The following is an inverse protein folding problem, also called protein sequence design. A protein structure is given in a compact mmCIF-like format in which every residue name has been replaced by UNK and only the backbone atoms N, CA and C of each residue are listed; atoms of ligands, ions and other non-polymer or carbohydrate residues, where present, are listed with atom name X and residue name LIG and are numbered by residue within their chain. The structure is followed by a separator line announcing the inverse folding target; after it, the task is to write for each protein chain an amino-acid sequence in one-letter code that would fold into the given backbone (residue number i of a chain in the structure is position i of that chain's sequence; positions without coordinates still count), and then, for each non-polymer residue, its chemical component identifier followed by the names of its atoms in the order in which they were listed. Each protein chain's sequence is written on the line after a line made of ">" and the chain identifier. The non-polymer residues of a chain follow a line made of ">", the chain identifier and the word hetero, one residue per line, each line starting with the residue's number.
data_IF_044709046339
#
_entry.id   IF_044709046339
#
_cell.length_a   1.000
_cell.length_b   1.000
_cell.length_c   1.000
_cell.angle_alpha   90.00
_cell.angle_beta   90.00
_cell.angle_gamma   90.00
#
_symmetry.space_group_name_H-M   'P 1'
#
loop_
_entity.id
_entity.type
_entity.pdbx_description
1 polymer ?
#
# COMPACT_ATOMS: atom_id res chain seq x y z
N UNK A 1 7.90 26.68 12.54
CA UNK A 1 8.65 25.69 11.82
C UNK A 1 9.23 24.40 12.81
N UNK A 2 8.57 23.15 12.40
CA UNK A 2 8.29 21.92 12.97
C UNK A 2 9.13 21.07 12.48
N UNK A 3 10.37 20.66 13.04
CA UNK A 3 11.34 20.04 12.50
C UNK A 3 11.34 18.86 11.81
N UNK A 4 12.02 19.11 10.46
CA UNK A 4 11.29 18.03 9.44
C UNK A 4 12.12 16.97 9.44
N UNK A 5 12.29 16.45 9.90
CA UNK A 5 13.60 15.44 9.90
C UNK A 5 13.72 13.73 10.18
N UNK A 6 11.99 13.77 11.46
CA UNK A 6 11.81 12.63 11.46
C UNK A 6 10.77 11.48 10.43
N UNK A 7 11.13 10.83 10.34
CA UNK A 7 10.32 9.86 9.22
C UNK A 7 8.64 9.69 9.41
N UNK A 8 7.70 10.16 8.72
CA UNK A 8 6.18 9.58 8.56
C UNK A 8 6.39 8.16 8.63
N UNK A 9 5.04 7.83 9.03
CA UNK A 9 4.08 6.16 8.90
C UNK A 9 4.66 5.82 7.51
N UNK A 10 4.01 7.07 6.86
CA UNK A 10 3.94 6.55 5.36
C UNK A 10 5.19 6.67 4.51
N UNK A 11 6.29 7.58 5.09
CA UNK A 11 7.84 7.02 4.73
C UNK A 11 8.45 6.10 4.59
N UNK A 12 8.01 5.07 6.23
CA UNK A 12 8.27 3.78 6.15
C UNK A 12 7.56 2.86 5.43
N UNK A 13 6.40 2.91 5.71
CA UNK A 13 5.38 1.96 4.54
C UNK A 13 6.49 1.95 3.15
N UNK A 14 6.39 3.66 2.30
CA UNK A 14 6.90 3.32 1.42
C UNK A 14 8.37 3.19 0.92
N UNK A 15 9.25 3.00 1.93
CA UNK A 15 10.81 2.12 2.05
C UNK A 15 10.43 0.57 1.89
N UNK A 16 9.70 0.18 2.66
CA UNK A 16 9.43 -1.32 2.96
C UNK A 16 8.27 -1.91 1.51
N UNK A 17 7.93 -0.99 1.12
CA UNK A 17 7.27 -1.31 -0.45
C UNK A 17 8.32 -1.15 -1.98
N UNK A 18 9.32 -0.48 -1.60
CA UNK A 18 9.78 -0.19 -2.43
C UNK A 18 10.98 -1.17 -2.37
N UNK A 19 11.30 -1.99 -1.28
CA UNK A 19 12.25 -3.31 -1.36
C UNK A 19 11.74 -4.18 -1.92
N UNK A 20 10.00 -4.17 -1.53
CA UNK A 20 9.41 -5.35 -2.61
C UNK A 20 9.08 -4.84 -4.23
N UNK A 21 9.78 -3.57 -4.63
CA UNK A 21 9.87 -3.12 -6.05
C UNK A 21 7.97 -2.81 -6.20
N UNK A 22 7.44 -1.90 -4.82
CA UNK A 22 6.39 -1.67 -5.46
C UNK A 22 6.55 -0.07 -5.41
N UNK A 23 5.89 0.56 -6.05
CA UNK A 23 5.88 2.32 -5.56
C UNK A 23 4.43 2.68 -5.27
N UNK A 24 4.31 3.39 -4.10
CA UNK A 24 3.14 3.75 -3.49
C UNK A 24 3.73 5.81 -3.30
N UNK A 25 2.64 6.33 -3.72
CA UNK A 25 2.42 7.92 -3.66
C UNK A 25 1.75 8.19 -2.40
N UNK A 26 1.93 9.34 -1.83
CA UNK A 26 0.77 10.07 -0.77
C UNK A 26 -0.79 10.53 -1.64
N UNK A 27 -1.51 10.81 -0.76
CA UNK A 27 -2.76 11.02 -1.44
C UNK A 27 -3.27 11.52 0.01
N UNK A 28 -4.29 12.70 -0.62
CA UNK A 28 -5.15 13.42 0.51
C UNK A 28 -6.53 13.38 0.13
N UNK A 29 -7.55 13.26 0.79
CA UNK A 29 -9.23 13.35 0.71
C UNK A 29 -10.00 13.32 1.81
N UNK A 30 -10.64 14.09 1.86
CA UNK A 30 -11.80 14.53 3.35
C UNK A 30 -10.90 15.00 4.44
N UNK A 31 -9.43 15.16 3.98
CA UNK A 31 -8.68 15.70 5.56
C UNK A 31 -8.00 14.48 5.82
N UNK A 32 -8.26 13.25 5.52
CA UNK A 32 -7.60 12.12 5.63
C UNK A 32 -5.95 12.12 5.01
N UNK A 33 -5.07 11.43 5.08
CA UNK A 33 -4.13 11.29 4.57
C UNK A 33 -3.21 9.65 4.48
N UNK A 34 -3.59 9.46 3.12
CA UNK A 34 -3.01 8.03 2.98
C UNK A 34 -2.09 7.88 1.80
N UNK A 35 -1.62 6.48 1.53
CA UNK A 35 -0.65 6.04 0.52
C UNK A 35 -1.75 5.73 -0.72
N UNK A 36 -1.33 5.49 -1.68
CA UNK A 36 -1.91 4.40 -3.54
C UNK A 36 -0.57 4.09 -4.04
N UNK A 37 -0.83 2.62 -4.21
CA UNK A 37 -0.50 2.25 -5.30
C UNK A 37 -1.05 1.05 -6.52
N UNK A 38 -0.54 1.18 -7.47
CA UNK A 38 -1.10 0.24 -8.41
C UNK A 38 -0.96 -0.92 -7.64
N UNK A 39 -2.09 -1.88 -8.43
CA UNK A 39 -2.04 -3.14 -7.76
C UNK A 39 -1.11 -4.07 -8.61
N UNK A 40 -1.28 -3.67 -10.23
CA UNK A 40 0.00 -4.51 -11.44
C UNK A 40 1.45 -3.62 -11.11
N UNK A 41 2.11 -4.89 -11.12
CA UNK A 41 3.59 -4.48 -10.67
C UNK A 41 3.97 -4.09 -11.98
N UNK A 42 3.65 -4.27 -13.08
CA UNK A 42 3.90 -3.60 -14.63
C UNK A 42 3.32 -2.33 -14.77
N UNK A 43 2.07 -1.74 -14.14
CA UNK A 43 1.79 -0.25 -14.09
C UNK A 43 2.86 0.61 -14.14
N UNK A 44 2.41 1.67 -14.57
CA UNK A 44 3.38 3.16 -15.02
C UNK A 44 3.43 3.85 -13.53
N UNK A 45 5.30 3.92 -13.20
CA UNK A 45 5.37 4.32 -11.45
C UNK A 45 5.36 5.96 -11.95
N UNK A 46 4.02 6.08 -11.70
CA UNK A 46 3.38 7.60 -11.64
C UNK A 46 2.33 7.48 -10.75
N UNK A 47 2.00 8.75 -9.78
CA UNK A 47 0.96 8.84 -9.22
C UNK A 47 -0.55 9.09 -9.72
N UNK A 48 -0.87 9.62 -10.87
CA UNK A 48 -1.97 10.32 -12.26
C UNK A 48 -2.01 8.68 -12.73
N UNK A 49 -1.30 7.55 -12.79
CA UNK A 49 -1.73 6.60 -13.47
C UNK A 49 -2.21 5.43 -12.68
N UNK A 50 -1.59 5.78 -10.92
CA UNK A 50 -2.36 4.90 -9.91
C UNK A 50 -3.97 4.67 -9.38
N UNK A 51 -4.19 6.00 -9.62
CA UNK A 51 -5.81 6.18 -9.54
C UNK A 51 -6.29 6.03 -11.01
N UNK A 52 -5.94 5.63 -12.10
CA UNK A 52 -6.55 5.29 -13.47
C UNK A 52 -6.92 3.83 -13.54
N UNK A 53 -6.31 3.07 -12.46
CA UNK A 53 -5.94 1.52 -12.68
C UNK A 53 -6.35 1.03 -11.36
N UNK A 54 -6.63 -0.29 -11.49
CA UNK A 54 -6.94 -1.16 -10.11
C UNK A 54 -5.79 -0.78 -9.16
N UNK A 55 -6.31 -0.01 -7.79
CA UNK A 55 -5.23 0.10 -7.10
C UNK A 55 -5.79 -0.25 -5.49
N UNK A 56 -4.29 0.16 -5.32
CA UNK A 56 -4.19 -0.42 -3.18
C UNK A 56 -4.48 0.76 -2.29
N UNK A 57 -5.39 1.49 -2.00
CA UNK A 57 -5.19 2.87 -0.94
C UNK A 57 -4.78 1.90 0.71
N UNK A 58 -4.17 2.73 1.36
CA UNK A 58 -3.40 2.39 2.49
C UNK A 58 -3.26 3.30 3.31
N UNK A 59 -3.73 3.18 4.98
CA UNK A 59 -3.61 4.09 5.65
C UNK A 59 -3.40 3.36 6.75
N UNK A 60 -2.97 4.64 8.06
CA UNK A 60 -3.14 4.21 9.15
C UNK A 60 -3.66 4.98 10.20
N UNK A 61 -5.01 4.86 10.66
CA UNK A 61 -5.84 5.94 11.19
C UNK A 61 -6.35 6.83 9.91
N UNK A 62 -6.65 8.01 10.01
CA UNK A 62 -6.50 9.48 9.74
C UNK A 62 -5.40 10.26 8.69
N UNK A 63 -4.41 9.72 9.16
CA UNK A 63 -2.85 10.15 9.13
C UNK A 63 -2.08 9.76 8.86
N UNK A 64 -1.54 9.06 7.63
CA UNK A 64 -0.75 8.61 7.02
C UNK A 64 1.03 9.69 6.99
N UNK A 65 0.52 10.48 7.32
CA UNK A 65 1.18 11.77 7.14
C UNK A 65 2.01 12.10 8.83
N UNK A 66 1.71 11.06 9.65
CA UNK A 66 1.84 11.21 11.13
C UNK A 66 3.20 11.53 11.45
N UNK A 67 4.09 11.26 12.26
CA UNK A 67 5.46 11.08 12.72
C UNK A 67 5.40 9.80 13.40
N UNK A 68 6.32 9.10 12.98
CA UNK A 68 6.33 7.48 13.15
C UNK A 68 6.32 7.21 14.70
N UNK A 69 6.80 8.09 15.22
CA UNK A 69 6.92 8.29 16.92
C UNK A 69 5.19 8.06 17.64
N UNK A 70 4.38 8.73 16.59
CA UNK A 70 3.13 8.47 17.04
C UNK A 70 2.22 7.29 16.88
N UNK A 71 2.95 6.43 16.12
CA UNK A 71 2.04 5.46 15.58
C UNK A 71 1.50 5.11 16.84
N UNK A 72 0.00 4.73 16.65
CA UNK A 72 -0.98 4.21 17.37
C UNK A 72 -2.12 3.63 17.09
N UNK A 73 -2.42 3.19 15.52
CA UNK A 73 -3.55 2.58 14.55
C UNK A 73 -2.71 1.96 13.64
N UNK A 74 -2.56 0.85 13.77
CA UNK A 74 -1.99 -0.14 12.83
C UNK A 74 -2.36 -0.14 11.22
N UNK A 75 -1.57 -0.07 10.25
CA UNK A 75 -1.71 -0.02 8.50
C UNK A 75 -2.90 -0.92 8.09
N UNK A 76 -4.04 -0.37 7.29
CA UNK A 76 -4.92 -1.17 6.78
C UNK A 76 -4.86 -0.93 5.67
N UNK A 77 -5.05 -1.88 4.80
CA UNK A 77 -5.11 -1.43 2.90
C UNK A 77 -6.20 -2.03 2.07
N UNK A 78 -6.85 -1.54 0.98
CA UNK A 78 -8.17 -1.45 0.40
C UNK A 78 -7.53 -1.61 -1.21
N UNK A 79 -8.67 -2.83 -1.42
CA UNK A 79 -8.69 -2.89 -3.06
C UNK A 79 -10.06 -2.23 -3.53
N UNK A 80 -9.04 -0.86 -4.48
CA UNK A 80 -9.94 -0.36 -5.25
C UNK A 80 -10.24 -0.48 -6.73
N UNK A 81 -11.39 -0.93 -7.43
CA UNK A 81 -11.25 -0.35 -9.06
C UNK A 81 -10.43 0.71 -9.88
N UNK A 82 -10.42 0.97 -10.93
CA UNK A 82 -10.44 2.61 -11.75
C UNK A 82 -11.37 3.90 -11.23
N UNK A 83 -12.23 3.14 -10.82
CA UNK A 83 -13.46 3.88 -10.96
C UNK A 83 -13.86 4.40 -9.19
N UNK A 84 -12.54 4.48 -8.67
CA UNK A 84 -12.80 3.78 -6.93
C UNK A 84 -13.78 3.27 -6.33
N UNK A 85 -14.34 2.41 -6.58
CA UNK A 85 -15.51 1.53 -6.23
C UNK A 85 -14.52 0.87 -5.66
N UNK A 86 -14.53 0.51 -4.40
CA UNK A 86 -14.36 -0.05 -3.25
C UNK A 86 -14.51 -1.83 -3.59
N UNK A 87 -13.82 -2.91 -3.62
CA UNK A 87 -13.53 -3.88 -3.85
C UNK A 87 -13.61 -4.76 -2.98
N UNK A 88 -12.55 -4.73 -2.08
CA UNK A 88 -11.92 -5.90 -0.91
C UNK A 88 -11.38 -5.17 0.08
N UNK A 89 -10.83 -5.70 1.42
CA UNK A 89 -9.89 -5.21 2.08
C UNK A 89 -8.96 -6.39 2.12
N UNK A 90 -7.22 -5.80 1.89
CA UNK A 90 -6.30 -6.84 1.72
C UNK A 90 -5.77 -6.84 2.90
N UNK A 91 -5.69 -5.85 3.89
CA UNK A 91 -4.68 -6.07 5.42
C UNK A 91 -5.99 -4.81 5.89
N UNK A 92 -6.55 -5.60 7.05
CA UNK A 92 -7.21 -5.02 8.06
C UNK A 92 -6.60 -4.72 9.53
N UNK A 93 -5.48 -4.01 9.39
CA UNK A 93 -4.69 -4.24 10.93
C UNK A 93 -3.68 -5.55 11.08
N UNK A 94 -2.68 -5.29 11.80
CA UNK A 94 -2.02 -6.14 12.41
C UNK A 94 -2.83 -6.66 13.60
N UNK A 95 -3.16 -7.82 13.41
CA UNK A 95 -3.92 -8.28 15.09
C UNK A 95 -2.92 -8.62 16.30
N UNK A 96 -1.87 -7.86 16.14
CA UNK A 96 -0.79 -7.33 17.23
C UNK A 96 -0.58 -6.19 17.02
N UNK A 97 -0.50 -5.42 18.39
CA UNK A 97 0.26 -3.96 18.08
C UNK A 97 2.05 -4.43 17.62
N UNK A 98 2.07 -3.38 16.73
CA UNK A 98 3.30 -3.63 16.59
C UNK A 98 4.02 -1.94 16.79
N UNK A 99 5.24 -1.68 16.66
CA UNK A 99 5.64 -0.38 16.48
C UNK A 99 5.48 0.18 14.78
N UNK A 100 5.70 1.08 14.60
CA UNK A 100 5.36 1.64 12.95
C UNK A 100 6.23 1.17 11.81
N UNK A 101 7.37 0.66 12.45
CA UNK A 101 8.43 0.13 11.59
C UNK A 101 8.04 -1.48 11.21
N UNK A 102 7.62 -1.82 12.24
CA UNK A 102 6.88 -3.45 12.66
C UNK A 102 6.02 -3.75 11.83
N UNK A 103 5.09 -2.53 12.03
CA UNK A 103 3.69 -2.66 10.88
C UNK A 103 3.77 -2.29 9.62
N UNK A 104 4.78 -1.23 9.46
CA UNK A 104 5.22 -0.37 7.67
C UNK A 104 5.13 -2.00 7.52
N UNK A 105 6.54 -2.78 7.86
CA UNK A 105 7.03 -3.96 7.06
C UNK A 105 6.24 -4.86 6.78
N UNK A 106 5.61 -5.31 8.31
CA UNK A 106 4.21 -6.38 7.67
C UNK A 106 3.35 -5.99 6.71
N UNK A 107 2.83 -5.08 6.68
CA UNK A 107 1.41 -4.52 5.76
C UNK A 107 2.03 -4.41 4.52
N UNK A 108 3.31 -4.44 3.93
CA UNK A 108 4.04 -3.96 2.92
C UNK A 108 4.43 -5.69 2.20
N UNK A 109 4.34 -6.62 3.19
CA UNK A 109 4.47 -7.77 3.04
C UNK A 109 3.15 -8.27 3.03
N UNK A 110 2.27 -8.27 3.55
CA UNK A 110 0.89 -8.62 3.55
C UNK A 110 0.55 -7.98 1.97
N UNK A 111 0.03 -7.14 1.97
CA UNK A 111 -0.17 -6.77 0.80
C UNK A 111 -0.01 -6.90 -0.89
N UNK A 112 1.68 -7.06 -0.84
CA UNK A 112 2.54 -7.86 -1.97
C UNK A 112 2.42 -9.14 -1.92
N UNK A 113 2.00 -9.88 -0.84
CA UNK A 113 1.52 -11.43 -0.86
C UNK A 113 -0.21 -12.05 -1.58
N UNK A 114 -0.62 -10.98 -0.66
CA UNK A 114 -2.42 -11.09 -1.24
C UNK A 114 -3.02 -10.23 -2.73
N UNK A 115 -1.66 -9.38 -3.19
CA UNK A 115 -1.85 -9.28 -4.47
C UNK A 115 -1.39 -10.06 -4.85
N UNK A 116 -0.13 -11.15 -5.25
CA UNK A 116 0.17 -12.43 -5.90
C UNK A 116 -0.45 -13.21 -5.90
N UNK A 117 -1.18 -13.64 -4.94
CA UNK A 117 -2.28 -14.69 -5.10
C UNK A 117 -3.90 -14.09 -5.76
N UNK A 118 -3.96 -13.13 -5.95
CA UNK A 118 -5.21 -12.03 -6.48
C UNK A 118 -5.00 -12.33 -7.91
N UNK A 119 -3.51 -12.16 -8.53
CA UNK A 119 -2.87 -12.35 -9.95
C UNK A 119 -3.29 -14.12 -10.03
N UNK A 120 -2.68 -15.00 -9.06
CA UNK A 120 -2.76 -16.02 -9.67
C UNK A 120 -4.26 -16.71 -10.09
N UNK A 121 -5.04 -16.33 -9.18
CA UNK A 121 -6.46 -17.34 -9.05
C UNK A 121 -7.56 -16.10 -10.15
N UNK A 122 -7.06 -14.82 -10.57
CA UNK A 122 -8.04 -13.97 -11.57
C UNK A 122 -7.29 -14.39 -12.95
N UNK A 123 -6.18 -15.12 -13.41
CA UNK A 123 -5.46 -15.08 -14.99
C UNK A 123 -5.59 -17.03 -15.10
N UNK A 124 -6.28 -16.93 -16.25
CA UNK A 124 -6.89 -18.03 -16.61
C UNK A 124 -4.91 -18.38 -17.31
N UNK A 125 -4.89 -20.15 -17.20
CA UNK A 125 -3.57 -20.22 -17.33
C UNK A 125 -2.76 -20.66 -18.23
N UNK A 126 -3.47 -20.11 -19.16
CA UNK A 126 -2.66 -20.15 -20.63
C UNK A 126 -1.92 -18.33 -20.58
N UNK A 127 -1.63 -17.39 -19.20
CA UNK A 127 -0.59 -16.75 -19.38
C UNK A 127 0.86 -17.00 -18.63
N UNK A 128 0.38 -18.60 -18.18
CA UNK A 128 2.10 -19.10 -17.57
C UNK A 128 3.74 -18.98 -17.96
N UNK A 129 3.53 -18.68 -19.93
CA UNK A 129 4.95 -18.78 -20.12
C UNK A 129 5.36 -17.07 -19.95
N UNK A 130 6.15 -16.48 -18.88
CA UNK A 130 6.93 -15.77 -18.87
C UNK A 130 7.91 -16.17 -16.76
N UNK A 131 7.90 -17.52 -16.56
CA UNK A 131 8.36 -17.33 -15.46
C UNK A 131 9.53 -18.66 -15.91
N UNK A 132 10.34 -17.74 -16.50
CA UNK A 132 11.48 -18.62 -17.09
C UNK A 132 13.01 -17.31 -16.41
N UNK A 133 13.52 -17.98 -15.10
CA UNK A 133 14.55 -17.33 -14.25
C UNK A 133 16.10 -17.88 -15.09
#
# INVERSE_FOLDING_TARGET
>A
MTNRNEPTEGDLLRDELAVLGRHAFPGEEGGMTFLIMAADPGAPDAEDAAYGVLRVMMYAGERADRPAADHCEPWSAHLHAADGTYLTTLVDGCPTPLDAAADAAWCAREVTQRLSWHCRENFPPVARRLCTF
#
